data_IF_352770620312
#
_entry.id   IF_352770620312
#
_cell.length_a   1.000
_cell.length_b   1.000
_cell.length_c   1.000
_cell.angle_alpha   90.00
_cell.angle_beta   90.00
_cell.angle_gamma   90.00
#
_symmetry.space_group_name_H-M   'P 1'
#
loop_
_entity.id
_entity.type
_entity.pdbx_description
1 polymer ?
#
# COMPACT_ATOMS: atom_id res chain seq x y z
N UNK A 1 -11.97 3.66 23.78
CA UNK A 1 -11.69 2.22 23.49
C UNK A 1 -12.49 1.77 22.40
N UNK A 2 -11.44 2.22 21.21
CA UNK A 2 -12.24 1.27 19.92
C UNK A 2 -12.09 -0.35 19.76
N UNK A 3 -12.97 -0.99 20.77
CA UNK A 3 -13.02 -2.60 20.52
C UNK A 3 -12.96 -3.11 19.02
N UNK A 4 -11.60 -3.13 18.26
CA UNK A 4 -11.17 -3.73 16.72
C UNK A 4 -12.26 -5.12 17.24
N UNK A 5 -13.17 -5.42 16.30
CA UNK A 5 -13.77 -6.55 16.29
C UNK A 5 -12.72 -7.89 15.98
N UNK A 6 -12.85 -8.79 16.45
CA UNK A 6 -12.38 -9.86 15.86
C UNK A 6 -12.96 -10.25 14.39
N UNK A 7 -12.44 -10.20 13.60
CA UNK A 7 -12.95 -10.66 12.10
C UNK A 7 -12.11 -11.82 11.30
N UNK A 8 -13.40 -12.70 11.31
CA UNK A 8 -12.87 -14.14 10.50
C UNK A 8 -13.66 -13.56 9.15
N UNK A 9 -12.88 -13.57 7.80
CA UNK A 9 -12.89 -13.17 6.76
C UNK A 9 -12.59 -14.34 5.79
N UNK A 10 -13.97 -15.15 5.28
CA UNK A 10 -13.81 -16.08 3.94
C UNK A 10 -14.32 -15.89 2.69
N UNK A 11 -13.60 -16.49 1.63
CA UNK A 11 -13.98 -16.17 0.26
C UNK A 11 -15.31 -16.74 -0.30
N UNK A 12 -15.85 -16.19 -0.98
CA UNK A 12 -17.43 -17.49 -1.72
C UNK A 12 -16.56 -17.52 -3.10
N UNK A 13 -16.63 -18.79 -3.24
CA UNK A 13 -15.85 -19.66 -4.66
C UNK A 13 -15.18 -20.82 -4.13
N UNK A 14 -15.47 -21.83 -5.02
CA UNK A 14 -14.68 -23.12 -5.25
C UNK A 14 -13.37 -23.02 -5.36
N UNK A 15 -12.07 -23.13 -4.31
CA UNK A 15 -11.05 -23.85 -4.92
C UNK A 15 -10.01 -23.14 -3.76
N UNK A 16 -9.17 -23.79 -2.83
CA UNK A 16 -8.29 -23.45 -1.91
C UNK A 16 -8.34 -21.83 -1.34
N UNK A 17 -8.84 -21.41 -0.71
CA UNK A 17 -8.96 -20.03 -0.44
C UNK A 17 -7.66 -19.66 0.40
N UNK A 18 -7.40 -18.28 0.16
CA UNK A 18 -6.41 -17.71 1.37
C UNK A 18 -7.29 -17.21 2.71
N UNK A 19 -7.05 -17.39 3.26
CA UNK A 19 -7.18 -16.48 4.22
C UNK A 19 -6.71 -15.41 5.24
N UNK A 20 -7.36 -14.75 6.10
CA UNK A 20 -7.02 -13.32 6.69
C UNK A 20 -7.73 -13.55 8.14
N UNK A 21 -6.67 -13.47 9.17
CA UNK A 21 -8.15 -13.16 10.14
C UNK A 21 -7.46 -12.13 11.08
N UNK A 22 -7.85 -11.46 11.51
CA UNK A 22 -7.68 -9.98 11.82
C UNK A 22 -7.62 -10.26 13.80
N UNK A 23 -7.07 -10.01 14.64
CA UNK A 23 -7.62 -10.19 15.82
C UNK A 23 -6.54 -8.76 17.02
N UNK A 24 -7.36 -8.45 17.93
CA UNK A 24 -6.73 -7.48 18.71
C UNK A 24 -5.46 -8.30 19.35
N UNK A 25 -4.90 -9.16 19.60
CA UNK A 25 -4.03 -9.84 19.66
C UNK A 25 -2.71 -10.43 18.31
N UNK A 26 -3.36 -10.78 17.27
CA UNK A 26 -2.54 -10.87 15.94
C UNK A 26 -3.27 -10.84 14.56
N UNK A 27 -2.56 -11.11 13.37
CA UNK A 27 -2.98 -11.54 12.43
C UNK A 27 -2.40 -12.45 11.76
N UNK A 28 -3.29 -13.45 11.36
CA UNK A 28 -3.31 -15.14 10.95
C UNK A 28 -3.51 -14.99 9.64
N UNK A 29 -2.25 -15.42 8.01
CA UNK A 29 -3.43 -15.35 7.36
C UNK A 29 -2.17 -16.49 6.51
N UNK A 30 -2.80 -17.21 5.40
CA UNK A 30 -2.35 -18.12 4.52
C UNK A 30 -3.31 -18.34 3.43
N UNK A 31 -2.83 -20.14 2.92
CA UNK A 31 -3.51 -20.56 1.84
C UNK A 31 -4.05 -21.84 2.74
N UNK A 32 -5.52 -22.74 1.97
CA UNK A 32 -6.03 -23.58 2.16
C UNK A 32 -7.82 -23.31 2.74
N UNK A 33 -8.26 -24.47 3.29
CA UNK A 33 -9.96 -24.16 3.00
C UNK A 33 -9.96 -23.31 4.71
N UNK A 34 -9.20 -23.52 5.18
CA UNK A 34 -9.46 -22.35 7.15
C UNK A 34 -9.93 -23.52 7.74
N UNK A 35 -10.14 -24.78 7.38
CA UNK A 35 -10.73 -25.74 8.27
C UNK A 35 -10.20 -26.99 8.82
N UNK A 36 -8.84 -27.81 8.19
CA UNK A 36 -8.89 -28.63 8.23
C UNK A 36 -6.57 -28.76 8.41
N UNK A 37 -6.12 -27.39 7.80
CA UNK A 37 -4.59 -27.40 7.54
C UNK A 37 -4.30 -26.47 7.66
N UNK A 38 -4.27 -25.17 9.07
CA UNK A 38 -4.20 -23.68 8.47
C UNK A 38 -2.26 -23.91 8.70
N UNK A 39 -1.82 -24.37 7.23
CA UNK A 39 -0.39 -23.79 6.70
C UNK A 39 -0.73 -22.16 6.79
N UNK A 40 -0.28 -21.10 7.71
CA UNK A 40 -0.60 -19.86 7.97
C UNK A 40 1.16 -19.39 8.41
N UNK A 41 1.08 -17.76 8.36
CA UNK A 41 1.78 -16.82 9.04
C UNK A 41 1.17 -15.94 9.86
N UNK A 42 1.52 -16.45 11.15
CA UNK A 42 1.08 -15.61 12.54
C UNK A 42 1.84 -14.46 12.56
N UNK A 43 1.33 -13.54 12.70
CA UNK A 43 2.66 -12.31 13.45
C UNK A 43 1.27 -11.75 14.87
N UNK A 44 2.41 -11.56 15.85
CA UNK A 44 1.85 -10.87 17.20
C UNK A 44 1.93 -9.32 17.06
N UNK A 45 0.95 -8.55 17.31
CA UNK A 45 1.15 -7.28 17.31
C UNK A 45 2.09 -6.87 18.41
N UNK A 46 2.15 -7.42 19.62
CA UNK A 46 2.64 -6.74 20.57
C UNK A 46 4.79 -7.68 20.17
N UNK A 47 4.63 -7.84 19.08
CA UNK A 47 6.41 -7.88 19.12
C UNK A 47 6.89 -7.44 17.84
N UNK A 48 6.02 -6.59 16.63
CA UNK A 48 6.07 -5.37 15.96
C UNK A 48 6.88 -4.47 16.99
N UNK A 49 8.03 -4.39 16.32
CA UNK A 49 9.15 -3.36 17.14
C UNK A 49 9.42 -2.10 16.04
N UNK A 50 9.60 -1.03 16.64
CA UNK A 50 9.90 0.27 16.63
C UNK A 50 11.24 0.10 15.87
N UNK A 51 11.53 0.21 14.83
CA UNK A 51 12.80 -0.09 13.93
C UNK A 51 13.93 0.87 14.06
N UNK A 52 15.21 0.91 14.96
CA UNK A 52 16.21 1.98 15.09
C UNK A 52 16.89 1.91 13.03
N UNK A 53 16.14 1.84 12.67
CA UNK A 53 17.19 1.98 11.35
C UNK A 53 16.63 3.16 10.09
N UNK A 54 15.45 3.38 10.26
CA UNK A 54 14.83 4.42 9.31
C UNK A 54 13.79 6.05 10.23
N UNK A 55 13.97 6.67 8.86
CA UNK A 55 12.74 7.72 9.67
C UNK A 55 11.36 7.04 9.60
N UNK A 56 10.73 5.96 9.22
CA UNK A 56 9.46 5.30 9.40
C UNK A 56 9.63 3.84 10.20
N UNK A 57 8.83 3.32 11.21
CA UNK A 57 8.67 2.29 11.58
C UNK A 57 8.51 1.19 10.73
N UNK A 58 6.86 1.71 10.32
CA UNK A 58 6.20 1.07 9.04
C UNK A 58 6.34 1.49 7.99
N UNK A 59 6.83 1.38 6.81
CA UNK A 59 7.18 1.82 5.56
C UNK A 59 6.72 0.41 4.50
N UNK A 60 5.94 1.58 3.23
CA UNK A 60 5.55 0.95 2.42
C UNK A 60 7.16 0.56 1.29
N UNK A 61 7.18 -0.92 0.83
CA UNK A 61 8.17 -1.41 -0.06
C UNK A 61 7.47 -1.96 -1.21
N UNK A 62 7.41 -2.02 -2.03
CA UNK A 62 7.55 -2.76 -3.65
C UNK A 62 8.13 -4.15 -4.00
N UNK A 63 7.52 -5.36 -3.87
CA UNK A 63 8.42 -6.76 -3.78
C UNK A 63 8.24 -7.40 -5.06
N UNK A 64 8.94 -7.81 -5.88
CA UNK A 64 9.08 -8.66 -7.00
C UNK A 64 9.13 -7.56 -8.15
N UNK A 65 9.13 -8.60 -9.64
CA UNK A 65 8.86 -7.82 -10.78
C UNK A 65 7.68 -7.22 -11.02
N UNK A 66 6.22 -7.30 -10.15
CA UNK A 66 4.99 -6.99 -10.63
C UNK A 66 4.94 -6.18 -9.30
N UNK A 67 6.07 -5.93 -9.02
CA UNK A 67 6.28 -4.25 -7.83
C UNK A 67 5.10 -4.24 -6.68
N UNK A 68 4.63 -5.34 -6.66
CA UNK A 68 3.76 -5.67 -5.58
C UNK A 68 3.45 -5.14 -3.87
N UNK A 69 2.78 -4.10 -3.81
CA UNK A 69 2.67 -3.18 -2.59
C UNK A 69 2.68 -4.08 -1.17
N UNK A 70 3.99 -4.19 -0.56
CA UNK A 70 3.56 -4.30 0.97
C UNK A 70 4.11 -3.62 1.88
N UNK A 71 3.74 -3.75 3.18
CA UNK A 71 3.56 -3.38 4.46
C UNK A 71 5.20 -3.92 4.64
N UNK A 72 6.18 -2.97 5.33
CA UNK A 72 7.46 -3.59 6.27
C UNK A 72 7.62 -3.03 7.44
N UNK A 73 7.71 -3.72 8.36
CA UNK A 73 8.26 -3.46 10.04
C UNK A 73 9.47 -3.88 10.33
N UNK A 74 9.67 -3.95 11.57
CA UNK A 74 10.53 -4.26 12.13
C UNK A 74 9.56 -5.71 13.52
N UNK A 75 10.41 -6.65 13.07
CA UNK A 75 9.58 -8.15 14.42
C UNK A 75 10.84 -8.37 14.91
N UNK A 76 10.45 -8.50 16.33
CA UNK A 76 11.12 -9.25 18.11
C UNK A 76 10.51 -10.71 17.83
N UNK A 77 11.93 -11.34 17.42
CA UNK A 77 11.43 -12.91 17.08
C UNK A 77 11.80 -13.45 19.02
N UNK A 78 11.03 -14.68 18.92
CA UNK A 78 11.69 -15.20 20.65
C UNK A 78 12.66 -15.05 20.97
N UNK A 79 13.74 -15.26 20.32
CA UNK A 79 14.91 -15.39 20.22
C UNK A 79 15.65 -13.92 21.06
N UNK A 80 14.76 -12.85 20.78
CA UNK A 80 15.15 -11.78 20.66
C UNK A 80 15.99 -10.74 19.76
N UNK A 81 16.30 -11.59 18.41
CA UNK A 81 16.71 -11.21 17.53
C UNK A 81 15.49 -10.19 17.14
N UNK A 82 16.03 -9.21 15.82
CA UNK A 82 15.18 -8.64 15.29
C UNK A 82 14.81 -8.82 13.71
N UNK A 83 14.03 -9.21 13.19
CA UNK A 83 14.06 -9.49 12.15
C UNK A 83 12.50 -8.17 11.03
N UNK A 84 13.11 -7.79 9.39
CA UNK A 84 12.28 -7.43 9.27
C UNK A 84 11.52 -8.41 8.51
N UNK A 85 9.91 -7.75 8.45
CA UNK A 85 8.60 -8.88 8.13
C UNK A 85 8.14 -7.91 7.23
N UNK A 86 7.41 -8.60 6.29
CA UNK A 86 6.53 -7.63 5.18
C UNK A 86 5.01 -8.35 4.83
N UNK A 87 3.92 -7.91 5.04
CA UNK A 87 2.96 -8.05 4.81
C UNK A 87 2.27 -7.66 3.63
N UNK A 88 1.53 -8.36 2.66
CA UNK A 88 1.43 -8.15 1.44
C UNK A 88 -0.03 -7.13 1.29
N UNK A 89 -0.20 -5.82 1.25
CA UNK A 89 -1.32 -5.02 1.35
C UNK A 89 -2.27 -5.16 0.10
N UNK A 90 -2.09 -5.93 -0.71
CA UNK A 90 -2.96 -6.93 -1.70
C UNK A 90 -3.22 -8.30 -1.58
N UNK A 91 -4.14 -8.49 -0.89
CA UNK A 91 -4.05 -9.79 -0.57
C UNK A 91 -4.11 -10.69 -1.74
N UNK A 92 -2.77 -11.05 -2.43
CA UNK A 92 -2.68 -11.50 -3.78
C UNK A 92 -1.57 -11.89 -4.07
N UNK A 93 -1.36 -13.17 -3.26
CA UNK A 93 0.18 -13.77 -3.14
C UNK A 93 0.44 -14.46 -4.45
N UNK A 94 1.78 -14.71 -5.17
CA UNK A 94 1.87 -15.34 -6.55
C UNK A 94 1.40 -16.87 -6.34
N UNK A 95 0.16 -17.13 -7.85
CA UNK A 95 0.21 -18.44 -8.13
C UNK A 95 -1.06 -18.67 -8.81
N UNK A 96 -2.44 -17.40 -7.85
CA UNK A 96 -3.66 -17.86 -7.95
C UNK A 96 -4.33 -16.37 -7.91
N UNK A 97 -4.50 -16.13 -8.90
CA UNK A 97 -5.90 -15.13 -8.59
C UNK A 97 -6.91 -14.86 -7.74
N UNK A 98 -6.61 -14.61 -6.04
CA UNK A 98 -7.61 -14.11 -5.41
C UNK A 98 -8.04 -12.79 -5.58
N UNK A 99 -9.11 -13.12 -6.40
CA UNK A 99 -10.16 -12.29 -6.91
C UNK A 99 -10.92 -11.95 -5.53
N UNK A 100 -10.20 -10.68 -4.97
CA UNK A 100 -10.58 -9.45 -4.47
C UNK A 100 -11.45 -9.83 -3.44
N UNK A 101 -11.25 -9.89 -2.13
CA UNK A 101 -11.99 -9.84 -0.74
C UNK A 101 -13.11 -8.76 -0.77
N UNK A 102 -13.80 -9.52 -0.53
CA UNK A 102 -15.52 -8.55 -1.08
C UNK A 102 -15.04 -7.41 -0.33
N UNK A 103 -14.82 -7.65 0.81
CA UNK A 103 -14.43 -6.68 2.36
C UNK A 103 -12.80 -5.83 2.42
N UNK A 104 -12.08 -5.86 1.17
CA UNK A 104 -10.92 -5.65 0.59
C UNK A 104 -9.95 -4.24 1.52
N UNK A 105 -11.16 -3.54 1.35
CA UNK A 105 -10.55 -1.91 1.94
C UNK A 105 -11.28 -2.02 3.54
N UNK A 106 -11.97 -2.90 3.71
CA UNK A 106 -12.81 -3.19 5.45
C UNK A 106 -11.45 -3.98 6.30
N UNK A 107 -10.49 -4.65 5.37
CA UNK A 107 -9.79 -5.47 6.10
C UNK A 107 -8.25 -4.72 5.94
N UNK A 108 -7.93 -3.74 4.96
CA UNK A 108 -6.80 -2.84 5.25
C UNK A 108 -6.90 -1.91 6.45
N UNK A 109 -8.18 -1.15 6.25
CA UNK A 109 -8.60 -0.34 7.32
C UNK A 109 -8.36 -1.30 8.85
N UNK A 110 -8.57 -2.48 9.34
CA UNK A 110 -8.83 -3.25 10.31
C UNK A 110 -7.58 -3.22 10.54
N UNK A 111 -6.81 -3.66 9.50
CA UNK A 111 -4.83 -4.18 10.10
C UNK A 111 -4.31 -2.84 9.60
N UNK A 112 -4.26 -1.51 9.58
CA UNK A 112 -3.84 -0.33 9.51
C UNK A 112 -4.29 0.53 10.61
N UNK A 113 -5.33 0.21 11.29
CA UNK A 113 -5.60 0.38 12.52
C UNK A 113 -5.46 -0.61 14.16
N UNK A 114 -5.36 -1.69 13.57
CA UNK A 114 -4.73 -2.73 14.52
C UNK A 114 -3.23 -2.46 14.76
N UNK A 115 -2.40 -1.08 13.56
CA UNK A 115 -0.95 -1.29 13.62
C UNK A 115 -0.66 -0.20 14.76
N UNK A 116 -1.74 0.60 14.43
CA UNK A 116 -1.97 2.29 14.62
C UNK A 116 -1.58 2.23 16.19
N UNK A 117 -3.24 1.31 16.53
CA UNK A 117 -3.24 1.37 18.03
C UNK A 117 -1.81 0.66 18.84
N UNK A 118 -1.25 0.38 18.25
CA UNK A 118 0.28 -0.12 19.24
C UNK A 118 1.42 1.34 18.96
N UNK A 119 1.70 1.27 20.47
CA UNK A 119 2.68 2.68 20.82
C UNK A 119 3.41 2.83 20.00
N UNK A 120 3.18 4.21 19.56
CA UNK A 120 4.75 4.96 18.78
C UNK A 120 5.23 4.55 18.24
N UNK A 121 4.82 3.62 16.85
CA UNK A 121 4.90 3.86 15.86
C UNK A 121 4.76 4.68 14.52
N UNK A 122 5.91 5.34 14.14
CA UNK A 122 5.76 6.15 13.29
C UNK A 122 5.52 5.61 11.53
N UNK A 123 4.56 5.55 10.81
CA UNK A 123 4.24 5.62 9.89
C UNK A 123 4.50 6.22 8.43
N UNK A 124 5.61 5.31 7.56
CA UNK A 124 5.67 6.33 6.35
C UNK A 124 4.19 6.71 5.86
N UNK A 125 3.87 8.07 5.04
CA UNK A 125 2.40 8.04 4.46
C UNK A 125 1.92 7.92 3.03
N UNK A 126 3.37 7.35 2.59
CA UNK A 126 2.88 6.34 1.35
C UNK A 126 1.95 5.08 1.66
N UNK A 127 2.05 4.34 2.44
CA UNK A 127 1.13 3.36 3.23
C UNK A 127 -0.14 3.54 3.04
N UNK A 128 -0.72 4.95 3.52
CA UNK A 128 -1.98 5.42 3.78
C UNK A 128 -2.52 6.06 1.99
N UNK A 129 -1.46 6.39 1.34
CA UNK A 129 -1.67 6.89 -0.21
C UNK A 129 -2.18 5.75 -1.10
N UNK A 130 -1.38 4.68 -0.07
CA UNK A 130 -1.51 3.31 -1.22
C UNK A 130 -2.30 2.62 -1.31
N UNK A 131 -2.90 2.66 0.04
CA UNK A 131 -4.21 2.21 0.76
C UNK A 131 -5.98 3.09 -0.02
N UNK A 132 -5.02 4.37 0.05
CA UNK A 132 -6.44 5.29 -0.69
C UNK A 132 -7.14 5.35 0.89
N UNK A 133 -6.65 5.56 2.41
CA UNK A 133 -6.83 5.24 3.42
C UNK A 133 -6.50 7.12 4.15
N UNK A 134 -7.45 7.78 4.81
CA UNK A 134 -7.08 8.76 5.46
C UNK A 134 -6.75 8.47 7.41
N UNK A 135 -5.95 8.41 7.70
CA UNK A 135 -5.18 7.90 8.62
C UNK A 135 -5.86 8.96 9.61
N UNK A 136 -6.28 10.06 9.67
CA UNK A 136 -6.86 10.69 10.90
C UNK A 136 -8.42 9.95 10.78
N UNK A 137 -9.21 10.13 10.16
CA UNK A 137 -10.56 9.74 10.15
C UNK A 137 -11.05 8.26 9.56
N UNK A 138 -10.31 7.39 9.70
CA UNK A 138 -9.89 5.36 8.58
C UNK A 138 -11.40 5.54 8.05
N UNK A 139 -11.49 6.63 6.73
CA UNK A 139 -12.07 6.85 5.70
C UNK A 139 -11.76 6.34 4.60
N UNK A 140 -12.14 5.88 3.49
CA UNK A 140 -11.93 5.76 1.75
C UNK A 140 -11.12 6.88 1.58
N UNK A 141 -10.33 7.06 1.10
CA UNK A 141 -9.60 8.53 -0.05
C UNK A 141 -10.35 8.18 -1.27
N UNK A 142 -10.04 9.15 -2.33
CA UNK A 142 -9.97 8.96 -3.92
C UNK A 142 -8.53 8.00 -4.29
N UNK A 143 -8.52 6.68 -4.74
CA UNK A 143 -7.23 6.46 -4.67
C UNK A 143 -6.51 7.18 -6.19
N UNK A 144 -5.32 7.62 -5.88
CA UNK A 144 -4.40 9.00 -6.63
C UNK A 144 -4.12 7.39 -7.78
N UNK A 145 -3.51 6.68 -7.71
CA UNK A 145 -3.47 5.89 -8.94
C UNK A 145 -3.95 5.83 -9.95
N UNK A 146 -5.76 5.64 -9.98
CA UNK A 146 -6.40 5.88 -11.44
C UNK A 146 -6.29 7.39 -12.08
N UNK A 147 -5.86 8.51 -11.30
CA UNK A 147 -5.67 9.73 -11.42
C UNK A 147 -4.25 9.75 -12.15
N UNK A 148 -3.33 9.01 -11.67
CA UNK A 148 -1.65 8.98 -12.08
C UNK A 148 -1.66 8.65 -13.40
N UNK A 149 -2.78 7.00 -13.59
CA UNK A 149 -2.58 6.55 -14.53
C UNK A 149 -3.43 7.38 -15.99
N UNK A 150 -4.37 8.12 -15.61
CA UNK A 150 -5.30 8.65 -16.64
C UNK A 150 -4.44 9.92 -16.76
N UNK A 151 -3.31 10.40 -15.80
CA UNK A 151 -2.46 11.48 -16.43
C UNK A 151 -1.20 10.86 -17.10
N UNK A 152 -0.91 9.75 -17.15
CA UNK A 152 0.24 8.88 -17.79
C UNK A 152 -0.33 8.86 -19.14
N UNK A 153 -1.33 8.05 -19.06
CA UNK A 153 -2.02 8.01 -20.68
C UNK A 153 -1.94 9.49 -20.89
N UNK A 154 -2.56 10.31 -20.87
CA UNK A 154 -2.83 11.74 -21.38
C UNK A 154 -1.65 12.16 -21.81
N UNK A 155 -0.44 12.04 -21.13
CA UNK A 155 1.00 12.35 -21.42
C UNK A 155 1.83 12.05 -22.41
N UNK A 156 1.59 10.41 -22.21
CA UNK A 156 1.64 9.24 -23.55
C UNK A 156 0.94 10.01 -24.89
N UNK A 157 -0.23 10.02 -24.32
CA UNK A 157 -1.20 10.15 -25.86
C UNK A 157 -0.26 11.80 -26.21
N UNK A 158 -0.37 12.62 -25.59
CA UNK A 158 0.46 13.75 -25.72
C UNK A 158 1.28 13.89 -26.77
N UNK A 159 2.69 12.94 -26.36
CA UNK A 159 3.68 12.53 -26.75
C UNK A 159 3.49 11.77 -28.08
N UNK A 160 2.65 10.90 -28.44
CA UNK A 160 2.63 10.26 -29.35
C UNK A 160 2.04 11.56 -30.83
N UNK A 161 1.09 12.45 -30.38
CA UNK A 161 0.22 13.61 -31.09
C UNK A 161 1.30 14.46 -31.35
N UNK A 162 2.28 14.65 -30.44
CA UNK A 162 3.57 15.78 -31.03
C UNK A 162 4.51 14.73 -31.51
N UNK A 163 4.71 13.87 -31.44
CA UNK A 163 5.97 12.89 -32.43
C UNK A 163 5.02 13.02 -34.18
N UNK A 164 3.63 12.44 -34.18
CA UNK A 164 3.08 13.07 -35.89
C UNK A 164 3.09 14.33 -36.55
N UNK A 165 3.24 15.11 -35.65
CA UNK A 165 3.29 16.57 -36.23
C UNK A 165 4.80 17.01 -36.37
N UNK A 166 5.82 16.54 -35.48
CA UNK A 166 7.03 16.73 -35.32
C UNK A 166 7.66 15.71 -36.42
N UNK A 167 7.53 14.60 -37.09
CA UNK A 167 7.98 13.74 -37.97
C UNK A 167 8.52 14.37 -39.02
N UNK A 168 8.22 15.49 -39.18
CA UNK A 168 8.98 16.36 -40.78
C UNK A 168 10.09 17.01 -39.99
N UNK A 169 10.32 17.31 -39.18
CA UNK A 169 11.48 18.36 -38.72
C UNK A 169 12.98 17.96 -38.58
N UNK A 170 14.08 17.91 -39.08
CA UNK A 170 15.15 17.61 -38.91
C UNK A 170 15.80 17.90 -37.62
N UNK A 171 15.76 18.78 -36.48
CA UNK A 171 15.69 19.30 -35.37
C UNK A 171 15.45 18.37 -34.19
N UNK A 172 16.66 17.43 -33.86
CA UNK A 172 16.53 16.69 -32.85
C UNK A 172 16.41 17.72 -31.07
N UNK A 173 16.69 18.56 -31.02
CA UNK A 173 16.58 19.14 -30.28
C UNK A 173 15.40 19.81 -29.88
N UNK A 174 14.38 20.08 -30.77
CA UNK A 174 13.27 20.51 -30.98
C UNK A 174 12.20 19.03 -30.67
N UNK A 175 12.47 18.13 -31.11
CA UNK A 175 11.87 16.91 -30.95
C UNK A 175 12.22 16.57 -29.28
N UNK A 176 13.58 16.65 -28.56
CA UNK A 176 14.29 15.98 -27.60
C UNK A 176 13.29 17.05 -26.61
N UNK A 177 13.78 17.99 -26.57
CA UNK A 177 13.05 19.28 -26.03
C UNK A 177 11.30 19.39 -25.81
N UNK A 178 10.84 18.73 -26.48
CA UNK A 178 9.23 18.82 -26.68
C UNK A 178 9.05 17.50 -25.77
N UNK A 179 9.49 16.56 -26.05
CA UNK A 179 9.35 15.05 -25.00
C UNK A 179 9.19 15.35 -23.42
N UNK A 180 10.71 16.16 -23.28
CA UNK A 180 10.71 16.97 -21.75
C UNK A 180 9.95 17.54 -21.33
N UNK A 181 9.35 18.28 -21.83
CA UNK A 181 8.66 19.25 -21.98
C UNK A 181 6.96 18.46 -21.52
N UNK A 182 6.31 17.76 -22.29
CA UNK A 182 4.97 16.92 -22.24
C UNK A 182 5.44 16.28 -20.62
N UNK A 183 6.67 15.55 -20.52
CA UNK A 183 7.14 14.57 -19.74
C UNK A 183 7.02 15.15 -18.57
N UNK A 184 7.87 17.02 -18.11
CA UNK A 184 7.85 17.68 -17.17
C UNK A 184 6.30 17.88 -16.44
N UNK A 185 5.34 18.31 -17.58
CA UNK A 185 4.16 18.97 -17.86
C UNK A 185 2.78 17.67 -16.47
N UNK A 186 3.33 16.53 -17.09
CA UNK A 186 3.05 15.53 -16.43
C UNK A 186 3.27 14.93 -15.32
N UNK A 187 4.58 15.45 -15.24
CA UNK A 187 5.27 14.92 -13.64
C UNK A 187 4.81 16.09 -12.65
N UNK A 188 4.48 17.51 -13.50
CA UNK A 188 3.90 18.69 -12.64
C UNK A 188 2.67 18.48 -12.19
N UNK A 189 1.85 17.87 -13.19
CA UNK A 189 0.12 17.46 -12.77
C UNK A 189 0.25 16.63 -11.72
N UNK A 190 0.88 15.50 -11.97
CA UNK A 190 0.58 14.49 -10.86
C UNK A 190 1.33 15.38 -9.49
N UNK A 191 2.77 15.90 -9.69
CA UNK A 191 2.53 16.15 -7.95
C UNK A 191 1.74 17.08 -7.24
N UNK A 192 0.62 18.17 -8.10
CA UNK A 192 0.38 19.40 -7.45
C UNK A 192 -1.06 18.18 -7.40
N UNK A 193 -1.76 17.51 -8.09
CA UNK A 193 -2.69 16.81 -7.78
C UNK A 193 -2.67 15.96 -6.21
N UNK A 194 -1.29 15.37 -6.43
CA UNK A 194 -0.80 14.75 -5.20
C UNK A 194 -1.11 15.59 -3.91
N UNK A 195 -0.32 16.71 -3.60
CA UNK A 195 -0.09 18.00 -3.14
C UNK A 195 -1.32 18.22 -2.64
N UNK A 196 -2.67 18.64 -3.73
CA UNK A 196 -3.98 18.51 -3.45
C UNK A 196 -4.90 17.54 -2.66
N UNK A 197 -5.00 16.48 -3.43
CA UNK A 197 -5.36 15.44 -2.87
C UNK A 197 -5.18 14.93 -1.78
N UNK A 198 -3.72 14.81 -1.07
CA UNK A 198 -3.44 14.35 0.44
C UNK A 198 -2.79 15.64 0.71
N UNK A 199 -3.07 16.39 1.25
CA UNK A 199 -2.96 17.53 2.34
C UNK A 199 -2.35 17.05 3.37
N UNK A 200 -0.94 17.19 3.96
CA UNK A 200 -0.78 16.82 5.22
C UNK A 200 -0.03 15.40 4.87
N UNK A 201 0.52 14.86 3.99
CA UNK A 201 0.94 13.51 3.89
C UNK A 201 2.58 13.86 3.35
N UNK A 202 3.39 14.74 3.91
CA UNK A 202 4.73 14.76 3.82
C UNK A 202 5.53 14.97 4.83
N UNK A 203 4.71 14.64 5.90
CA UNK A 203 5.15 14.65 7.07
C UNK A 203 5.01 12.80 7.61
N UNK A 204 6.19 12.40 8.43
CA UNK A 204 5.49 11.42 9.62
C UNK A 204 4.60 11.38 10.36
N UNK A 205 3.89 10.40 9.68
CA UNK A 205 2.43 9.89 10.30
C UNK A 205 2.72 9.31 12.04
N UNK A 206 2.38 9.85 13.20
CA UNK A 206 2.77 8.72 14.13
C UNK A 206 1.40 8.47 15.06
N UNK A 207 0.91 7.40 15.71
CA UNK A 207 0.20 7.62 16.19
C UNK A 207 0.12 7.43 17.80
N UNK A 208 -0.68 8.49 18.62
CA UNK A 208 -0.22 8.78 20.07
C UNK A 208 -1.28 7.60 20.92
N UNK A 209 -1.08 6.56 21.63
CA UNK A 209 -1.35 6.01 22.47
C UNK A 209 -2.80 6.82 23.12
N UNK A 210 -3.82 6.75 23.26
CA UNK A 210 -4.89 7.12 23.94
C UNK A 210 -5.14 7.04 25.17
N UNK A 211 -4.31 7.07 26.01
CA UNK A 211 -4.69 6.97 27.74
C UNK A 211 -5.96 6.83 28.23
#
# INVERSE_FOLDING_TARGET
>A
MLLVPAFMFARAGLLAGAWITITPESVEYGSGNGIVEKQGTKIEWARIASGQMARYDVRLILKGPVREPRIAFGYKMPDGTQNEYSLPMSLRERGMQCLWFVNADALRIALLQNMAARSNLCFDPDIFVEAGIDPETWHLMPKPRKIEWAIAIASMAAVLIFGSFISATTSVVLVVGGVFAILGLGLLATFSFRKRAYPGFDHVICFCENR
#
